data_IF_240047322010
#
_entry.id   IF_240047322010
#
_cell.length_a   1.000
_cell.length_b   1.000
_cell.length_c   1.000
_cell.angle_alpha   90.00
_cell.angle_beta   90.00
_cell.angle_gamma   90.00
#
_symmetry.space_group_name_H-M   'P 1'
#
loop_
_entity.id
_entity.type
_entity.pdbx_description
1 polymer ?
#
# COMPACT_ATOMS: atom_id res chain seq x y z
N UNK A 1 5.93 3.69 -5.12
CA UNK A 1 6.95 2.66 -4.88
C UNK A 1 6.81 1.96 -6.07
N UNK A 2 7.56 1.54 -6.85
CA UNK A 2 7.53 0.58 -8.31
C UNK A 2 9.00 -0.24 -8.34
N UNK A 3 7.97 -1.32 -9.00
CA UNK A 3 9.59 -2.31 -9.59
C UNK A 3 9.48 -1.61 -11.38
N UNK A 4 10.44 -0.69 -11.65
CA UNK A 4 10.53 -0.53 -12.92
C UNK A 4 11.59 -1.56 -13.75
N UNK A 5 11.46 -2.42 -14.47
CA UNK A 5 12.06 -3.32 -14.83
C UNK A 5 12.51 -2.34 -16.35
N UNK A 6 13.25 -1.66 -16.49
CA UNK A 6 13.78 -0.59 -17.24
C UNK A 6 12.61 0.04 -18.67
N UNK A 7 11.87 -0.80 -18.98
CA UNK A 7 11.04 -0.64 -20.30
C UNK A 7 9.41 -0.77 -19.48
N UNK A 8 9.28 -1.52 -18.73
CA UNK A 8 7.53 -1.87 -18.83
C UNK A 8 7.61 -1.16 -16.94
N UNK A 9 6.61 -0.54 -17.01
CA UNK A 9 6.48 -0.43 -15.30
C UNK A 9 5.32 -1.38 -14.88
N UNK A 10 6.40 -2.02 -13.66
CA UNK A 10 5.76 -3.16 -12.82
C UNK A 10 5.87 -4.48 -13.33
N UNK A 11 6.26 -5.09 -11.80
CA UNK A 11 7.02 -6.53 -12.13
C UNK A 11 6.07 -7.51 -13.71
N UNK A 12 6.73 -8.37 -14.06
CA UNK A 12 6.39 -9.01 -15.29
C UNK A 12 5.98 -10.59 -14.26
N UNK A 13 4.53 -10.77 -14.73
CA UNK A 13 3.80 -11.87 -13.92
C UNK A 13 4.90 -13.17 -13.41
N UNK A 14 5.97 -13.65 -14.89
CA UNK A 14 7.01 -14.20 -14.25
C UNK A 14 7.99 -14.08 -13.06
N UNK A 15 8.13 -12.64 -13.42
CA UNK A 15 8.60 -12.28 -11.93
C UNK A 15 8.19 -12.24 -10.50
N UNK A 16 6.95 -12.06 -10.55
CA UNK A 16 5.84 -12.38 -9.49
C UNK A 16 5.78 -13.92 -9.04
N UNK A 17 5.61 -14.94 -10.19
CA UNK A 17 5.01 -16.49 -9.69
C UNK A 17 6.72 -16.51 -9.22
N UNK A 18 8.09 -16.11 -9.73
CA UNK A 18 9.26 -16.58 -8.63
C UNK A 18 9.31 -16.29 -7.45
N UNK A 19 8.54 -15.24 -7.25
CA UNK A 19 9.07 -14.85 -5.66
C UNK A 19 7.71 -15.74 -4.77
N UNK A 20 7.70 -16.68 -5.11
CA UNK A 20 7.15 -18.21 -4.38
C UNK A 20 6.31 -17.77 -3.06
N UNK A 21 4.87 -16.96 -3.10
CA UNK A 21 4.51 -16.30 -1.95
C UNK A 21 3.52 -17.42 -1.52
N UNK A 22 3.64 -18.35 -1.68
CA UNK A 22 2.93 -19.30 -0.75
C UNK A 22 3.43 -20.06 0.45
N UNK A 23 4.37 -19.03 0.75
CA UNK A 23 4.96 -19.19 2.34
C UNK A 23 3.94 -18.34 3.35
N UNK A 24 3.41 -17.49 2.45
CA UNK A 24 2.06 -16.79 3.38
C UNK A 24 1.27 -16.83 3.28
N UNK A 25 0.69 -17.98 2.65
CA UNK A 25 -0.74 -18.10 2.47
C UNK A 25 -1.23 -19.40 3.22
N UNK A 26 -0.51 -20.14 3.84
CA UNK A 26 -0.24 -21.38 4.62
C UNK A 26 -1.25 -21.05 5.87
N UNK A 27 -0.99 -19.97 6.90
CA UNK A 27 -1.44 -19.60 8.09
C UNK A 27 -3.24 -19.37 7.85
N UNK A 28 -4.08 -18.76 7.02
CA UNK A 28 -5.16 -18.46 6.67
C UNK A 28 -5.82 -19.33 6.14
N UNK A 29 -5.40 -20.61 5.44
CA UNK A 29 -6.36 -21.37 4.86
C UNK A 29 -6.43 -22.56 5.27
N UNK A 30 -5.19 -22.85 6.56
CA UNK A 30 -5.35 -24.36 7.22
C UNK A 30 -6.23 -24.06 8.38
N UNK A 31 -6.65 -23.25 8.71
CA UNK A 31 -7.69 -22.95 9.67
C UNK A 31 -9.18 -23.19 9.00
N UNK A 32 -9.72 -23.12 7.90
CA UNK A 32 -11.02 -23.51 7.50
C UNK A 32 -11.24 -24.95 6.49
N UNK A 33 -9.54 -25.97 6.74
CA UNK A 33 -10.60 -26.93 5.85
C UNK A 33 -9.64 -28.01 6.65
N UNK A 34 -9.19 -28.01 8.45
CA UNK A 34 -8.27 -28.81 8.85
C UNK A 34 -9.32 -29.21 9.97
N UNK A 35 -10.57 -28.37 10.14
CA UNK A 35 -11.06 -29.21 10.86
C UNK A 35 -12.20 -30.54 10.64
N UNK A 36 -12.46 -30.60 9.46
CA UNK A 36 -12.72 -31.86 8.89
C UNK A 36 -12.00 -32.99 8.70
N UNK A 37 -10.89 -32.89 8.17
CA UNK A 37 -10.05 -34.11 8.14
C UNK A 37 -8.78 -34.11 9.38
N UNK A 38 -8.22 -33.50 10.04
CA UNK A 38 -7.71 -33.38 11.48
C UNK A 38 -8.05 -34.28 12.43
N UNK A 39 -9.54 -33.97 12.68
CA UNK A 39 -10.69 -35.38 13.27
C UNK A 39 -10.23 -36.74 12.70
N UNK A 40 -9.42 -37.13 11.31
CA UNK A 40 -9.58 -38.26 10.99
C UNK A 40 -8.27 -38.75 10.86
N UNK A 41 -6.77 -37.55 10.96
CA UNK A 41 -5.73 -38.12 10.99
C UNK A 41 -4.65 -38.28 12.16
N UNK A 42 -5.31 -37.53 13.52
CA UNK A 42 -4.91 -37.71 14.68
C UNK A 42 -4.18 -38.58 15.71
N UNK A 43 -3.91 -39.34 14.94
CA UNK A 43 -3.00 -40.91 15.23
C UNK A 43 -2.05 -41.32 14.16
N UNK A 44 -1.59 -40.60 13.19
CA UNK A 44 -0.24 -40.97 12.07
C UNK A 44 1.38 -40.66 13.21
N UNK A 45 1.61 -41.23 13.59
CA UNK A 45 3.22 -40.72 14.15
C UNK A 45 3.90 -40.20 12.86
N UNK A 46 5.09 -39.17 13.21
CA UNK A 46 5.77 -38.63 12.23
C UNK A 46 5.64 -39.27 11.21
N UNK A 47 6.49 -40.66 11.88
CA UNK A 47 7.41 -41.71 10.89
C UNK A 47 6.63 -42.04 9.59
N UNK A 48 5.27 -41.92 9.97
CA UNK A 48 3.89 -42.26 9.07
C UNK A 48 3.87 -41.29 7.94
N UNK A 49 3.92 -39.84 8.40
CA UNK A 49 3.78 -38.83 7.53
C UNK A 49 4.74 -39.03 6.74
N UNK A 50 5.90 -39.03 6.75
CA UNK A 50 7.42 -39.39 6.35
C UNK A 50 7.11 -40.71 5.49
N UNK A 51 6.41 -41.34 5.65
CA UNK A 51 6.78 -43.13 4.44
C UNK A 51 5.16 -42.54 3.86
N UNK A 52 4.47 -41.60 4.00
CA UNK A 52 3.36 -41.76 3.36
C UNK A 52 3.62 -40.69 1.61
N UNK A 53 4.91 -39.68 2.44
CA UNK A 53 5.06 -38.50 1.15
C UNK A 53 6.09 -39.55 0.75
N UNK A 54 7.09 -40.44 0.79
CA UNK A 54 8.24 -41.15 0.11
C UNK A 54 7.27 -41.93 -0.85
N UNK A 55 6.24 -42.74 -0.53
CA UNK A 55 5.90 -43.30 -1.34
C UNK A 55 4.47 -42.54 -2.60
N UNK A 56 3.93 -41.63 -1.94
CA UNK A 56 4.00 -40.96 -3.07
C UNK A 56 4.41 -40.21 -4.09
N UNK A 57 5.59 -39.90 -3.77
CA UNK A 57 6.81 -39.35 -4.85
C UNK A 57 7.14 -40.55 -5.43
N UNK A 58 7.30 -41.65 -4.86
CA UNK A 58 8.00 -42.78 -5.64
C UNK A 58 6.73 -43.59 -6.56
N UNK A 59 5.58 -43.42 -6.05
CA UNK A 59 4.11 -43.85 -6.85
C UNK A 59 4.34 -42.80 -8.24
N UNK A 60 4.88 -41.22 -8.04
CA UNK A 60 5.16 -40.44 -9.06
C UNK A 60 5.98 -40.70 -10.17
N UNK A 61 7.17 -41.38 -9.84
CA UNK A 61 8.01 -41.94 -10.37
C UNK A 61 8.26 -43.15 -11.30
N UNK A 62 7.20 -44.04 -10.43
CA UNK A 62 7.23 -45.61 -11.33
C UNK A 62 6.03 -44.99 -12.67
N UNK A 63 5.08 -44.04 -12.45
CA UNK A 63 4.36 -43.55 -14.08
C UNK A 63 4.94 -43.06 -14.91
N UNK A 64 6.50 -42.77 -14.92
CA UNK A 64 7.08 -42.69 -16.03
C UNK A 64 7.74 -44.17 -16.85
N UNK A 65 6.16 -44.30 -17.59
CA UNK A 65 6.31 -45.09 -18.19
C UNK A 65 7.80 -45.22 -20.04
N UNK A 66 8.44 -45.91 -19.51
CA UNK A 66 9.66 -46.14 -21.02
C UNK A 66 8.89 -46.42 -22.21
N UNK A 67 8.93 -45.00 -23.02
CA UNK A 67 8.29 -44.76 -24.18
C UNK A 67 9.27 -43.43 -24.90
N UNK A 68 10.79 -43.78 -25.40
CA UNK A 68 11.23 -43.51 -26.71
C UNK A 68 11.70 -41.89 -26.69
N UNK A 69 12.41 -41.09 -26.07
CA UNK A 69 12.40 -39.77 -26.18
C UNK A 69 13.71 -39.49 -25.65
N UNK A 70 15.26 -40.81 -25.69
CA UNK A 70 16.33 -40.16 -24.92
C UNK A 70 17.66 -39.84 -25.73
N UNK A 71 17.28 -39.21 -26.71
CA UNK A 71 18.79 -38.88 -27.92
C UNK A 71 18.93 -37.36 -27.83
N UNK A 72 17.86 -36.13 -27.35
CA UNK A 72 18.19 -34.54 -27.64
C UNK A 72 18.31 -34.21 -26.67
N UNK A 73 18.13 -34.62 -24.97
CA UNK A 73 18.02 -33.69 -23.89
C UNK A 73 19.65 -33.63 -23.28
N UNK A 74 20.95 -33.45 -24.09
CA UNK A 74 22.25 -33.47 -23.33
C UNK A 74 22.67 -31.94 -23.58
N UNK A 75 22.37 -30.87 -24.31
CA UNK A 75 22.51 -29.86 -24.81
C UNK A 75 21.73 -28.50 -24.50
N UNK A 76 21.65 -27.79 -22.95
CA UNK A 76 21.06 -27.24 -22.02
C UNK A 76 21.66 -26.68 -21.06
N UNK A 77 22.62 -27.36 -20.55
CA UNK A 77 23.68 -26.58 -19.85
C UNK A 77 24.45 -25.58 -19.63
N UNK A 78 24.28 -24.95 -20.40
CA UNK A 78 25.21 -24.17 -20.48
C UNK A 78 24.22 -22.29 -20.30
N UNK A 79 23.09 -22.54 -21.11
CA UNK A 79 22.09 -21.51 -20.78
C UNK A 79 21.86 -21.26 -19.65
N UNK A 80 21.60 -22.37 -18.49
CA UNK A 80 20.86 -22.52 -17.26
C UNK A 80 22.08 -21.79 -16.29
N UNK A 81 23.15 -21.84 -16.67
CA UNK A 81 23.41 -20.69 -15.07
C UNK A 81 23.32 -19.20 -15.72
N UNK A 82 23.28 -18.59 -16.92
CA UNK A 82 23.33 -17.47 -16.94
C UNK A 82 21.82 -16.38 -16.67
N UNK A 83 20.73 -17.19 -16.77
CA UNK A 83 19.51 -17.31 -15.66
C UNK A 83 19.74 -17.31 -14.62
N UNK A 84 19.81 -18.07 -14.17
CA UNK A 84 20.56 -18.21 -12.50
C UNK A 84 21.38 -16.87 -11.88
N UNK A 85 22.14 -16.32 -12.61
CA UNK A 85 22.95 -15.12 -12.56
C UNK A 85 22.08 -14.21 -12.31
N UNK A 86 21.22 -13.30 -13.51
CA UNK A 86 20.24 -12.43 -13.63
C UNK A 86 19.08 -12.71 -12.13
N UNK A 87 18.03 -13.85 -12.02
CA UNK A 87 17.87 -14.06 -10.96
C UNK A 87 17.90 -13.56 -9.27
N UNK A 88 18.93 -13.94 -9.08
CA UNK A 88 20.03 -13.49 -8.13
C UNK A 88 19.71 -12.13 -7.96
N UNK A 89 20.00 -11.37 -8.89
CA UNK A 89 20.16 -10.36 -9.10
C UNK A 89 19.00 -9.27 -8.88
N UNK A 90 17.76 -9.57 -9.70
CA UNK A 90 16.20 -9.26 -9.54
C UNK A 90 16.14 -9.22 -8.12
N UNK A 91 16.03 -10.73 -7.25
CA UNK A 91 15.71 -10.35 -6.00
C UNK A 91 16.62 -9.84 -4.91
N UNK A 92 17.73 -9.62 -5.26
CA UNK A 92 18.56 -8.64 -4.35
C UNK A 92 18.14 -7.46 -4.50
N UNK A 93 17.57 -6.95 -5.91
CA UNK A 93 17.10 -5.56 -6.30
C UNK A 93 15.96 -5.27 -5.45
N UNK A 94 14.93 -6.00 -5.40
CA UNK A 94 13.54 -6.30 -4.67
C UNK A 94 14.09 -6.24 -3.31
N UNK A 95 14.62 -6.99 -2.25
CA UNK A 95 14.63 -6.55 -1.22
C UNK A 95 15.19 -5.62 -1.12
N UNK A 96 16.11 -4.93 -1.60
CA UNK A 96 16.80 -3.33 -1.63
C UNK A 96 15.44 -2.59 -1.54
N UNK A 97 14.97 -2.41 -2.27
CA UNK A 97 13.32 -1.76 -2.79
C UNK A 97 13.09 -1.94 -1.62
N UNK A 98 11.93 -2.94 -1.03
CA UNK A 98 11.31 -3.21 0.29
C UNK A 98 12.32 -3.09 1.51
N UNK A 99 13.45 -3.07 1.67
CA UNK A 99 14.10 -2.40 2.74
C UNK A 99 14.22 -1.32 2.86
N UNK A 100 13.95 -0.37 1.61
CA UNK A 100 14.20 0.75 1.69
C UNK A 100 12.64 1.41 1.50
N UNK A 101 11.91 1.14 1.61
CA UNK A 101 9.99 1.31 1.74
C UNK A 101 10.06 1.26 3.45
N UNK A 102 10.68 0.04 4.13
CA UNK A 102 10.76 0.19 5.34
C UNK A 102 11.20 1.21 6.09
N UNK A 103 12.25 1.50 5.52
CA UNK A 103 13.20 2.58 6.09
C UNK A 103 12.62 4.38 5.68
N UNK A 104 11.58 4.34 4.67
CA UNK A 104 10.97 5.42 4.33
C UNK A 104 9.81 5.59 5.22
N UNK A 105 8.83 4.39 5.61
CA UNK A 105 7.72 4.39 6.36
C UNK A 105 8.72 4.90 7.74
N UNK A 106 9.51 4.20 8.64
CA UNK A 106 10.43 4.63 9.49
C UNK A 106 10.59 5.90 9.63
N UNK A 107 11.21 7.00 8.61
CA UNK A 107 11.72 8.24 8.29
C UNK A 107 10.55 8.63 8.58
N UNK A 108 9.10 8.18 8.10
CA UNK A 108 7.83 9.75 7.71
C UNK A 108 7.76 9.44 9.17
N UNK A 109 7.54 8.47 10.37
CA UNK A 109 7.07 8.12 11.00
C UNK A 109 7.53 9.10 12.57
N UNK A 110 9.40 8.92 12.23
CA UNK A 110 10.30 9.68 13.39
C UNK A 110 9.83 11.08 12.66
N UNK A 111 9.88 11.88 11.69
CA UNK A 111 9.67 13.13 10.78
C UNK A 111 8.61 13.42 11.79
N UNK A 112 7.20 12.97 12.00
CA UNK A 112 6.08 12.77 12.39
C UNK A 112 6.06 13.60 13.66
N UNK A 113 6.56 12.07 14.17
CA UNK A 113 7.21 12.55 15.78
C UNK A 113 7.75 13.44 16.24
N UNK A 114 8.70 13.77 15.69
CA UNK A 114 9.21 15.62 16.02
C UNK A 114 8.89 16.50 15.39
N UNK A 115 7.63 16.42 14.63
CA UNK A 115 6.46 17.72 14.51
C UNK A 115 6.11 17.66 15.61
N UNK A 116 5.57 16.44 16.37
CA UNK A 116 4.27 16.53 17.28
C UNK A 116 5.45 17.45 18.40
N UNK A 117 6.35 17.25 18.64
CA UNK A 117 7.26 17.40 19.97
C UNK A 117 7.43 18.77 19.79
N UNK A 118 7.53 19.02 18.07
CA UNK A 118 7.61 21.25 17.87
C UNK A 118 6.43 21.27 18.47
N UNK A 119 5.56 20.77 17.81
CA UNK A 119 3.94 21.25 18.49
C UNK A 119 3.61 21.46 19.48
N UNK A 120 4.18 21.00 20.72
CA UNK A 120 4.23 20.79 22.25
C UNK A 120 5.19 22.35 22.67
N UNK A 121 5.94 22.01 22.22
CA UNK A 121 7.19 22.97 22.62
C UNK A 121 6.20 24.63 22.33
N UNK A 122 5.98 24.66 20.96
CA UNK A 122 5.11 26.08 20.65
C UNK A 122 3.68 26.06 21.43
N UNK A 123 2.93 25.19 21.85
CA UNK A 123 2.05 25.74 22.63
C UNK A 123 2.58 26.14 23.83
N UNK A 124 3.71 25.11 24.59
CA UNK A 124 4.38 25.64 25.97
C UNK A 124 4.71 26.83 26.01
N UNK A 125 5.55 27.29 25.00
CA UNK A 125 6.29 28.83 24.73
C UNK A 125 5.13 30.02 24.64
N UNK A 126 4.23 29.56 23.74
CA UNK A 126 2.96 30.29 23.72
C UNK A 126 1.84 30.40 24.68
N UNK A 127 1.97 29.81 25.68
CA UNK A 127 0.91 29.27 27.23
C UNK A 127 1.75 30.40 28.08
N UNK A 128 2.89 30.61 27.74
CA UNK A 128 3.84 31.84 28.88
C UNK A 128 3.37 33.42 28.29
N UNK A 129 3.64 33.50 27.43
CA UNK A 129 2.98 34.74 26.42
C UNK A 129 1.99 35.55 26.98
N UNK A 130 1.94 36.72 27.60
CA UNK A 130 1.09 37.68 28.37
C UNK A 130 0.19 37.76 27.38
N UNK A 131 -1.13 38.12 27.87
CA UNK A 131 -2.51 37.75 26.71
C UNK A 131 -2.32 39.18 26.18
N UNK A 132 -2.34 39.50 25.11
CA UNK A 132 -2.74 41.34 24.02
C UNK A 132 -3.94 41.82 24.31
N UNK A 133 -4.73 42.47 24.46
CA UNK A 133 -5.95 43.36 23.96
C UNK A 133 -5.59 43.90 23.12
N UNK A 134 -6.22 44.26 22.00
CA UNK A 134 -6.43 45.36 20.67
C UNK A 134 -7.50 45.86 20.69
N UNK A 135 -7.54 47.09 21.44
CA UNK A 135 -9.08 48.19 20.57
C UNK A 135 -9.31 47.89 19.13
N UNK A 136 -10.53 47.81 18.60
CA UNK A 136 -10.46 47.61 17.23
C UNK A 136 -11.72 49.22 16.96
N UNK A 137 -11.85 49.11 15.22
CA UNK A 137 -12.40 50.58 15.47
C UNK A 137 -13.55 50.95 15.63
N UNK A 138 -14.05 49.89 15.96
CA UNK A 138 -15.67 49.98 16.75
C UNK A 138 -15.68 49.79 18.11
N UNK A 139 -14.41 50.55 18.47
CA UNK A 139 -13.98 50.79 20.14
C UNK A 139 -14.24 49.32 21.21
N UNK A 140 -14.60 48.28 20.59
CA UNK A 140 -14.38 46.86 20.89
C UNK A 140 -13.38 46.46 21.65
N UNK A 141 -12.86 45.79 22.86
CA UNK A 141 -12.17 44.80 22.84
C UNK A 141 -11.88 43.69 22.65
N UNK A 142 -10.74 43.14 21.82
CA UNK A 142 -10.58 41.92 21.25
C UNK A 142 -9.07 41.23 22.03
N UNK A 143 -9.54 40.18 22.36
CA UNK A 143 -7.75 39.10 22.76
C UNK A 143 -7.20 38.75 21.23
N UNK A 144 -5.79 39.12 21.45
CA UNK A 144 -5.09 39.42 20.22
C UNK A 144 -4.06 37.51 20.54
N UNK A 145 -4.80 36.85 20.17
CA UNK A 145 -4.55 34.65 20.05
C UNK A 145 -3.01 35.33 19.67
N UNK A 146 -1.74 34.90 20.58
CA UNK A 146 -0.38 35.14 20.22
C UNK A 146 0.24 34.05 18.97
N UNK A 147 -0.58 33.08 19.50
CA UNK A 147 -0.28 31.56 18.20
C UNK A 147 -0.37 32.15 16.82
N UNK A 148 -1.38 33.08 16.70
CA UNK A 148 -1.87 33.54 15.30
C UNK A 148 -0.83 33.44 14.15
N UNK A 149 0.45 34.10 14.74
CA UNK A 149 1.28 33.92 13.31
C UNK A 149 1.88 32.67 13.15
N UNK A 150 2.28 31.71 14.38
CA UNK A 150 2.57 30.26 14.27
C UNK A 150 1.89 29.60 13.30
N UNK A 151 0.47 29.68 13.83
CA UNK A 151 -0.75 29.30 12.56
C UNK A 151 -0.69 29.13 11.23
N UNK A 152 -0.40 31.08 10.77
CA UNK A 152 0.17 30.67 9.45
C UNK A 152 0.93 29.90 8.86
N UNK A 153 2.22 29.80 9.96
CA UNK A 153 3.45 29.59 9.30
C UNK A 153 2.95 27.98 8.92
N UNK A 154 2.23 27.51 9.94
CA UNK A 154 2.34 25.78 9.73
C UNK A 154 0.71 25.81 8.89
N UNK A 155 0.00 26.53 8.31
CA UNK A 155 -0.75 26.29 6.94
C UNK A 155 0.07 26.30 5.97
N UNK A 156 1.49 27.23 6.03
CA UNK A 156 2.27 27.20 4.82
C UNK A 156 3.05 25.94 4.69
N UNK A 157 3.46 25.57 5.62
CA UNK A 157 4.47 24.19 6.07
C UNK A 157 3.50 23.02 5.88
N UNK A 158 1.85 23.10 5.68
CA UNK A 158 1.00 22.19 5.79
C UNK A 158 1.08 22.18 3.95
N UNK A 159 0.77 23.04 3.56
CA UNK A 159 0.47 23.43 1.99
C UNK A 159 1.67 22.59 1.16
N UNK A 160 3.20 23.20 1.82
CA UNK A 160 3.95 22.41 0.81
C UNK A 160 4.10 21.26 0.88
N UNK A 161 3.98 20.54 2.41
CA UNK A 161 4.33 19.02 2.42
C UNK A 161 2.85 17.90 1.49
N UNK A 162 1.83 18.68 1.35
CA UNK A 162 0.44 18.42 0.40
C UNK A 162 0.77 18.38 -0.85
N UNK A 163 1.51 19.28 -1.14
CA UNK A 163 2.05 19.54 -2.81
C UNK A 163 3.11 18.60 -2.83
N UNK A 164 3.72 18.34 -2.07
CA UNK A 164 4.83 17.29 -2.12
C UNK A 164 4.07 15.72 -1.97
N UNK A 165 3.58 15.44 -1.66
CA UNK A 165 2.39 14.46 -2.03
C UNK A 165 1.50 14.04 -3.05
N UNK A 166 1.14 15.61 -3.15
CA UNK A 166 0.59 15.63 -4.53
C UNK A 166 1.07 15.38 -5.59
N UNK A 167 2.36 15.71 -5.77
CA UNK A 167 3.31 15.15 -7.14
C UNK A 167 4.06 13.58 -6.81
N UNK A 168 3.95 13.21 -5.98
CA UNK A 168 4.24 11.74 -5.23
C UNK A 168 2.93 11.11 -6.16
N UNK A 169 1.83 11.26 -5.49
CA UNK A 169 0.62 10.53 -5.88
C UNK A 169 -0.32 11.03 -7.89
N UNK A 170 0.50 11.91 -8.03
CA UNK A 170 0.16 12.18 -9.93
C UNK A 170 1.32 11.34 -10.29
N UNK A 171 2.52 11.01 -9.80
CA UNK A 171 3.43 10.30 -11.08
C UNK A 171 2.72 9.11 -10.54
N UNK A 172 2.69 8.30 -9.46
CA UNK A 172 1.95 7.00 -9.15
C UNK A 172 0.51 7.06 -10.09
N UNK A 173 -0.28 7.94 -10.41
CA UNK A 173 -1.63 7.19 -11.28
C UNK A 173 -1.34 6.99 -12.69
N UNK A 174 -0.30 6.96 -13.25
CA UNK A 174 -0.03 5.94 -14.74
C UNK A 174 0.60 4.73 -14.43
N UNK A 175 0.88 4.32 -13.59
CA UNK A 175 1.07 2.77 -13.36
C UNK A 175 -0.25 1.45 -13.39
N UNK A 176 0.12 0.57 -14.00
CA UNK A 176 -0.61 -0.64 -13.60
C UNK A 176 -0.46 -0.97 -12.00
N UNK A 177 -1.66 -2.23 -12.05
CA UNK A 177 -1.92 -3.06 -10.74
C UNK A 177 -1.83 -1.96 -9.37
N UNK A 178 -2.51 -0.86 -9.91
CA UNK A 178 -2.57 0.18 -8.42
C UNK A 178 -4.04 0.16 -7.89
N UNK A 179 -4.16 0.38 -6.43
CA UNK A 179 -5.70 0.45 -6.07
C UNK A 179 -6.12 1.62 -6.42
N UNK A 180 -7.78 1.65 -6.85
CA UNK A 180 -8.33 2.39 -7.64
C UNK A 180 -8.62 3.80 -6.33
N UNK A 181 -8.28 3.22 -5.01
CA UNK A 181 -8.17 4.23 -3.63
C UNK A 181 -6.86 5.60 -4.28
N UNK A 182 -6.08 5.15 -4.96
CA UNK A 182 -4.61 5.73 -4.52
C UNK A 182 -5.42 7.11 -5.94
N UNK A 183 -6.22 6.99 -6.96
CA UNK A 183 -6.88 7.63 -7.47
C UNK A 183 -7.92 8.47 -6.87
N UNK A 184 -8.65 8.16 -6.01
CA UNK A 184 -9.73 9.01 -5.27
C UNK A 184 -8.75 9.69 -4.01
N UNK A 185 -7.60 9.25 -3.68
CA UNK A 185 -6.81 9.65 -2.59
C UNK A 185 -5.77 11.28 -3.44
N UNK A 186 -5.71 11.38 -4.74
CA UNK A 186 -5.40 12.24 -5.36
C UNK A 186 -6.31 13.06 -5.39
N UNK A 187 -7.70 12.92 -6.13
CA UNK A 187 -9.21 13.61 -5.77
C UNK A 187 -9.05 14.42 -5.01
N UNK A 188 -8.66 13.85 -3.19
CA UNK A 188 -9.13 14.06 -1.92
C UNK A 188 -7.97 15.40 -1.90
N UNK A 189 -6.67 14.83 -2.21
CA UNK A 189 -6.06 16.14 -1.93
C UNK A 189 -6.16 17.08 -2.68
N UNK A 190 -6.67 17.20 -4.12
CA UNK A 190 -7.07 18.27 -4.70
C UNK A 190 -7.61 19.32 -4.05
N UNK A 191 -8.79 18.81 -3.40
CA UNK A 191 -10.09 19.17 -2.76
C UNK A 191 -9.08 19.87 -1.27
N UNK A 192 -8.08 19.02 -0.80
CA UNK A 192 -7.47 19.91 0.44
C UNK A 192 -6.49 20.81 0.39
N UNK A 193 -6.13 20.95 -0.86
CA UNK A 193 -5.18 21.66 -1.35
C UNK A 193 -5.91 22.97 -1.27
N UNK A 194 -7.05 23.14 -1.98
CA UNK A 194 -8.18 24.18 -2.74
C UNK A 194 -8.68 24.66 -0.74
N UNK A 195 -9.48 23.57 -0.24
CA UNK A 195 -10.27 23.99 0.80
C UNK A 195 -9.42 24.13 2.39
N UNK A 196 -8.44 23.44 2.28
CA UNK A 196 -7.76 23.63 3.49
C UNK A 196 -6.62 24.83 3.81
N UNK A 197 -5.16 24.31 3.50
CA UNK A 197 -3.97 25.55 4.06
C UNK A 197 -4.51 26.47 2.96
N UNK A 198 -4.80 26.72 1.23
CA UNK A 198 -4.73 27.60 0.81
C UNK A 198 -6.09 28.85 0.72
N UNK A 199 -6.75 28.44 1.42
CA UNK A 199 -8.17 29.01 1.64
C UNK A 199 -7.61 29.60 3.41
N UNK A 200 -7.37 29.22 3.69
CA UNK A 200 -6.62 29.47 5.52
C UNK A 200 -5.76 30.82 5.09
N UNK A 201 -4.69 30.66 4.10
CA UNK A 201 -3.68 31.61 3.95
C UNK A 201 -4.31 32.73 3.06
N UNK A 202 -5.28 32.46 1.85
CA UNK A 202 -6.49 33.70 1.87
C UNK A 202 -7.31 34.52 2.83
N UNK A 203 -7.75 33.57 3.65
CA UNK A 203 -8.60 34.04 4.88
C UNK A 203 -7.52 35.09 5.52
N UNK A 204 -6.40 35.06 6.33
CA UNK A 204 -5.26 35.29 6.85
C UNK A 204 -4.87 37.08 6.16
N UNK A 205 -4.76 36.88 4.61
CA UNK A 205 -4.31 37.66 4.19
C UNK A 205 -5.24 38.93 3.93
N UNK A 206 -6.64 38.43 3.95
CA UNK A 206 -8.13 39.60 3.19
C UNK A 206 -9.22 39.56 4.23
N UNK A 207 -9.19 38.67 5.48
CA UNK A 207 -9.99 38.88 6.17
C UNK A 207 -9.67 39.06 7.73
N UNK A 208 -8.45 38.21 7.79
CA UNK A 208 -8.27 38.89 9.68
C UNK A 208 -8.18 40.29 10.26
N UNK A 209 -8.12 41.08 9.35
CA UNK A 209 -8.40 42.21 10.16
C UNK A 209 -9.95 42.40 10.84
N UNK A 210 -11.23 41.33 10.36
CA UNK A 210 -12.35 41.41 11.32
C UNK A 210 -12.17 39.87 12.13
N UNK A 211 -11.94 39.45 13.04
CA UNK A 211 -11.66 38.10 13.90
C UNK A 211 -13.19 37.69 13.70
N UNK A 212 -14.03 37.84 13.98
CA UNK A 212 -15.31 37.18 14.14
C UNK A 212 -15.66 36.33 12.53
N UNK A 213 -15.33 37.55 11.29
CA UNK A 213 -15.46 36.81 9.98
C UNK A 213 -14.06 35.80 9.96
N UNK A 214 -13.20 36.06 10.22
CA UNK A 214 -11.82 35.35 9.98
C UNK A 214 -12.53 33.84 10.47
N UNK A 215 -12.63 33.61 12.54
CA UNK A 215 -12.91 32.66 13.12
C UNK A 215 -13.87 31.74 12.09
N UNK A 216 -15.25 32.28 11.89
CA UNK A 216 -16.28 31.82 11.29
C UNK A 216 -15.74 31.36 9.89
N UNK A 217 -15.66 32.25 8.76
CA UNK A 217 -14.87 31.49 7.66
C UNK A 217 -14.00 30.37 7.59
N UNK A 218 -13.11 30.36 8.74
CA UNK A 218 -11.89 29.48 8.31
C UNK A 218 -13.11 28.07 8.97
N UNK A 219 -13.91 27.97 9.95
CA UNK A 219 -14.34 27.09 10.83
C UNK A 219 -14.90 26.22 9.87
N UNK A 220 -15.35 27.19 8.89
CA UNK A 220 -17.28 26.71 8.24
C UNK A 220 -15.88 25.77 6.72
N UNK A 221 -14.83 26.84 6.20
CA UNK A 221 -14.59 26.17 5.44
C UNK A 221 -13.85 24.81 5.62
N UNK A 222 -12.89 24.79 6.72
CA UNK A 222 -12.18 23.81 7.14
C UNK A 222 -13.85 22.37 7.71
N UNK A 223 -14.17 22.97 8.10
CA UNK A 223 -15.98 21.91 8.17
C UNK A 223 -16.29 21.16 6.76
N UNK A 224 -16.32 22.08 5.66
CA UNK A 224 -17.15 21.37 4.57
C UNK A 224 -15.91 20.82 3.73
N UNK A 225 -14.44 21.19 4.33
CA UNK A 225 -13.47 20.86 3.77
C UNK A 225 -13.05 19.21 4.22
N UNK A 226 -13.03 18.85 5.90
CA UNK A 226 -13.36 17.37 6.01
C UNK A 226 -14.72 16.64 5.88
N UNK A 227 -15.65 17.02 5.67
CA UNK A 227 -16.79 16.64 5.34
C UNK A 227 -16.58 16.00 3.55
N UNK A 228 -16.25 16.64 2.69
CA UNK A 228 -15.75 16.07 1.19
C UNK A 228 -14.61 15.32 1.33
N UNK A 229 -14.04 15.10 2.26
CA UNK A 229 -12.65 14.58 2.41
C UNK A 229 -13.55 13.21 2.90
N UNK A 230 -14.35 12.97 3.88
CA UNK A 230 -14.97 11.77 4.42
C UNK A 230 -15.66 10.96 3.57
N UNK A 231 -16.64 11.72 2.79
CA UNK A 231 -17.28 11.46 1.61
C UNK A 231 -16.66 10.92 0.42
N UNK A 232 -15.49 11.39 0.36
CA UNK A 232 -14.72 10.93 -1.43
C UNK A 232 -14.30 9.54 -0.50
N UNK A 233 -13.57 9.44 0.54
CA UNK A 233 -12.58 8.37 0.86
C UNK A 233 -13.76 7.01 1.37
N UNK A 234 -14.58 7.35 2.03
CA UNK A 234 -15.04 6.46 2.41
C UNK A 234 -16.14 5.81 1.18
N UNK A 235 -17.11 6.62 0.38
CA UNK A 235 -17.88 6.60 -0.50
C UNK A 235 -17.75 5.01 -1.16
N UNK A 236 -16.45 5.06 -1.78
CA UNK A 236 -16.18 3.66 -2.59
C UNK A 236 -16.34 1.93 -1.63
N UNK A 237 -16.07 2.34 0.24
CA UNK A 237 -15.64 0.92 0.64
C UNK A 237 -17.08 0.67 1.18
N UNK A 238 -17.68 1.98 1.30
CA UNK A 238 -19.54 1.76 1.74
C UNK A 238 -20.18 1.45 0.31
N UNK A 239 -19.87 1.77 -0.78
CA UNK A 239 -20.46 1.28 -2.04
C UNK A 239 -20.09 -0.35 -2.21
N UNK A 240 -19.39 -0.45 -2.52
CA UNK A 240 -18.69 -2.44 -2.42
C UNK A 240 -19.16 -3.06 -1.81
N UNK A 241 -19.33 -2.18 -0.09
CA UNK A 241 -19.62 -3.61 0.71
C UNK A 241 -21.15 -3.75 0.25
N UNK A 242 -21.93 -2.64 0.86
CA UNK A 242 -23.70 -2.54 0.38
C UNK A 242 -23.45 -3.42 -0.67
N UNK A 243 -22.79 -3.57 -1.62
CA UNK A 243 -23.08 -4.40 -3.09
C UNK A 243 -22.69 -5.98 -2.99
N UNK A 244 -22.34 -6.34 -1.68
CA UNK A 244 -21.89 -7.58 -1.28
C UNK A 244 -20.27 -7.88 -2.48
N UNK A 245 -19.56 -6.78 -2.51
CA UNK A 245 -18.52 -6.98 -4.03
C UNK A 245 -17.14 -6.74 -3.00
N UNK A 246 -17.12 -6.73 -1.81
CA UNK A 246 -15.78 -6.12 -1.13
C UNK A 246 -14.96 -6.92 -1.43
N UNK A 247 -14.95 -8.31 -1.24
CA UNK A 247 -13.84 -9.10 -1.59
C UNK A 247 -13.64 -9.49 -3.37
N UNK A 248 -14.02 -8.65 -3.82
CA UNK A 248 -13.96 -9.20 -5.21
C UNK A 248 -12.46 -7.97 -5.90
N UNK A 249 -10.90 -8.70 -5.55
CA UNK A 249 -10.17 -7.49 -6.30
C UNK A 249 -10.52 -6.69 -7.49
N UNK A 250 -11.26 -7.29 -8.75
CA UNK A 250 -11.57 -6.73 -9.95
C UNK A 250 -12.64 -5.26 -9.45
N UNK A 251 -12.95 -4.74 -8.90
CA UNK A 251 -13.40 -3.67 -8.23
C UNK A 251 -12.25 -2.92 -8.03
N UNK A 252 -11.26 -3.17 -7.07
CA UNK A 252 -10.75 -1.98 -6.37
C UNK A 252 -9.24 -1.91 -6.73
N UNK A 253 -8.70 -2.55 -7.62
CA UNK A 253 -7.54 -2.97 -8.30
C UNK A 253 -7.40 -2.32 -9.56
N UNK A 254 -6.94 -1.48 -10.23
CA UNK A 254 -6.94 -0.80 -11.60
C UNK A 254 -5.81 -2.13 -12.32
N UNK A 255 -6.16 -3.24 -12.92
CA UNK A 255 -5.89 -3.93 -14.27
C UNK A 255 -5.28 -3.56 -15.12
N UNK A 256 -3.98 -4.03 -16.02
CA UNK A 256 -3.94 -3.57 -17.28
C UNK A 256 -5.15 -2.94 -18.23
N UNK A 257 -5.35 -1.75 -18.86
CA UNK A 257 -6.34 -1.58 -20.08
C UNK A 257 -5.80 -3.09 -20.71
N UNK A 258 -6.77 -4.16 -20.77
CA UNK A 258 -7.27 -4.63 -22.17
C UNK A 258 -7.15 -4.34 -23.12
N UNK A 259 -6.73 -4.90 -24.02
CA UNK A 259 -6.39 -4.47 -25.56
C UNK A 259 -7.95 -4.32 -26.41
N UNK A 260 -8.18 -2.99 -26.88
CA UNK A 260 -9.66 -3.17 -27.72
C UNK A 260 -10.31 -4.92 -28.14
N UNK A 261 -11.05 -4.99 -27.38
CA UNK A 261 -11.85 -6.27 -27.77
C UNK A 261 -12.25 -6.55 -29.10
N UNK A 262 -11.39 -7.51 -30.05
CA UNK A 262 -11.35 -7.73 -31.32
C UNK A 262 -12.71 -7.78 -31.77
N UNK A 263 -13.33 -8.30 -30.52
CA UNK A 263 -15.06 -8.70 -31.45
C UNK A 263 -16.30 -7.64 -30.90
N UNK A 264 -15.86 -6.45 -29.92
CA UNK A 264 -17.02 -5.29 -29.22
C UNK A 264 -15.93 -4.07 -29.90
N UNK A 265 -15.14 -4.27 -30.61
CA UNK A 265 -14.18 -3.10 -30.51
C UNK A 265 -14.85 -1.96 -29.06
N UNK A 266 -14.35 -2.68 -27.89
CA UNK A 266 -14.34 -1.88 -26.70
C UNK A 266 -13.24 -2.34 -25.85
N UNK A 267 -13.31 -1.68 -24.68
CA UNK A 267 -12.14 -1.76 -23.47
C UNK A 267 -12.72 -2.30 -22.54
N UNK A 268 -13.90 -2.64 -22.47
CA UNK A 268 -14.55 -3.15 -21.26
C UNK A 268 -15.65 -4.41 -21.10
N UNK A 269 -15.33 -5.44 -22.59
CA UNK A 269 -15.71 -6.31 -23.18
C UNK A 269 -15.50 -7.86 -22.58
N UNK A 270 -15.72 -8.39 -21.70
CA UNK A 270 -15.66 -9.43 -20.24
C UNK A 270 -15.31 -10.69 -21.40
N UNK A 271 -15.05 -10.96 -22.57
CA UNK A 271 -14.75 -11.74 -23.37
C UNK A 271 -13.18 -11.52 -23.24
N UNK A 272 -12.35 -11.18 -22.62
CA UNK A 272 -11.16 -11.64 -22.42
C UNK A 272 -10.35 -11.62 -21.14
N UNK A 273 -11.53 -12.08 -20.24
CA UNK A 273 -11.57 -11.50 -18.69
C UNK A 273 -10.94 -13.50 -18.40
N UNK A 274 -9.43 -13.34 -18.98
CA UNK A 274 -9.03 -14.64 -18.85
C UNK A 274 -8.51 -14.74 -16.94
N UNK A 275 -8.98 -15.68 -16.57
CA UNK A 275 -8.75 -16.76 -15.42
C UNK A 275 -7.42 -16.68 -14.87
N UNK A 276 -6.68 -16.01 -15.52
CA UNK A 276 -5.36 -15.51 -15.47
C UNK A 276 -4.75 -14.53 -14.82
N UNK A 277 -5.68 -13.56 -14.96
CA UNK A 277 -5.47 -11.72 -14.48
C UNK A 277 -6.08 -11.80 -13.12
N UNK A 278 -6.61 -12.54 -13.00
CA UNK A 278 -7.77 -12.64 -11.48
C UNK A 278 -6.49 -13.05 -10.35
N UNK A 279 -5.39 -14.00 -11.05
CA UNK A 279 -4.63 -14.70 -10.39
C UNK A 279 -2.99 -13.94 -10.59
N UNK A 280 -3.06 -12.88 -11.25
CA UNK A 280 -1.98 -12.21 -11.75
C UNK A 280 -1.94 -11.15 -10.28
N UNK A 281 -3.19 -10.72 -10.50
CA UNK A 281 -4.20 -9.17 -9.37
C UNK A 281 -3.98 -9.64 -7.59
N UNK A 282 -4.29 -11.13 -7.63
CA UNK A 282 -4.37 -12.05 -6.19
C UNK A 282 -2.82 -11.95 -5.31
N UNK A 283 -1.56 -12.24 -6.56
CA UNK A 283 -0.37 -12.21 -6.16
C UNK A 283 -0.23 -11.15 -5.84
N UNK A 284 -0.26 -9.64 -6.78
CA UNK A 284 -0.10 -8.39 -6.41
C UNK A 284 -0.67 -7.76 -5.27
N UNK A 285 -1.63 -8.38 -4.52
CA UNK A 285 -2.37 -7.98 -3.83
C UNK A 285 -1.55 -8.88 -2.43
N UNK A 286 -1.20 -10.24 -2.22
CA UNK A 286 -0.33 -10.83 -1.76
C UNK A 286 0.91 -9.81 -1.62
N UNK A 287 1.95 -9.69 -2.42
CA UNK A 287 3.05 -8.81 -2.87
C UNK A 287 2.96 -7.55 -1.53
N UNK A 288 1.82 -6.46 -1.66
CA UNK A 288 1.55 -5.41 -0.65
C UNK A 288 1.11 -5.50 0.25
N UNK A 289 0.17 -6.66 0.73
CA UNK A 289 0.67 -7.45 2.15
C UNK A 289 2.08 -7.31 2.52
N UNK A 290 2.70 -8.26 2.22
CA UNK A 290 4.05 -8.72 2.36
C UNK A 290 4.42 -7.30 2.80
N UNK A 291 4.81 -6.51 1.81
CA UNK A 291 5.65 -5.23 1.81
C UNK A 291 5.04 -4.45 3.34
N UNK A 292 3.64 -4.12 3.45
CA UNK A 292 3.19 -3.71 4.19
C UNK A 292 3.39 -3.95 5.89
N UNK A 293 3.61 -5.20 6.09
CA UNK A 293 3.89 -6.00 7.28
C UNK A 293 5.42 -5.61 7.97
N UNK A 294 5.27 -4.90 8.54
CA UNK A 294 6.39 -4.53 9.15
C UNK A 294 6.32 -5.36 10.60
N UNK A 295 5.38 -5.47 11.46
CA UNK A 295 5.00 -6.12 12.48
C UNK A 295 4.34 -7.09 12.18
N UNK A 296 4.65 -8.64 13.30
CA UNK A 296 3.68 -9.93 13.45
C UNK A 296 3.14 -9.93 14.69
N UNK A 297 2.17 -10.72 15.03
CA UNK A 297 1.61 -10.90 16.24
C UNK A 297 1.49 -12.18 16.26
N UNK A 298 2.36 -12.97 16.62
CA UNK A 298 2.46 -14.96 16.90
C UNK A 298 2.87 -14.94 18.47
N UNK A 299 1.98 -15.90 18.95
CA UNK A 299 2.35 -16.38 20.17
C UNK A 299 2.11 -15.06 21.22
N UNK A 300 0.94 -14.41 21.27
CA UNK A 300 1.38 -13.43 22.26
C UNK A 300 1.89 -11.94 22.33
N UNK A 301 3.31 -12.76 21.15
CA UNK A 301 4.28 -11.35 21.36
C UNK A 301 4.35 -11.02 19.67
N UNK A 302 4.69 -9.49 19.81
CA UNK A 302 4.99 -8.74 18.74
C UNK A 302 6.35 -8.95 18.32
N UNK A 303 6.51 -9.29 17.28
CA UNK A 303 7.83 -9.80 16.46
C UNK A 303 8.02 -8.85 15.66
N UNK A 304 8.48 -8.10 15.49
CA UNK A 304 9.43 -7.24 14.14
C UNK A 304 10.25 -8.05 13.15
N UNK A 305 9.38 -8.15 11.64
CA UNK A 305 10.38 -8.91 10.89
C UNK A 305 11.50 -7.75 10.65
N UNK A 306 12.27 -8.88 10.51
CA UNK A 306 13.67 -8.37 10.16
C UNK A 306 13.92 -8.31 9.42
N UNK A 307 14.05 -7.27 8.48
CA UNK A 307 14.75 -6.82 6.96
C UNK A 307 15.64 -7.87 6.22
N UNK A 308 16.49 -8.96 7.30
CA UNK A 308 17.14 -10.12 7.04
C UNK A 308 16.67 -10.71 6.87
N UNK A 309 15.56 -11.45 7.41
CA UNK A 309 14.47 -12.62 7.56
C UNK A 309 13.53 -12.36 6.10
N UNK A 310 12.81 -11.28 5.74
CA UNK A 310 12.81 -11.29 4.33
C UNK A 310 13.32 -11.67 3.51
N UNK A 311 14.78 -11.67 3.36
CA UNK A 311 15.57 -12.56 2.44
C UNK A 311 15.03 -13.80 2.55
N UNK A 312 14.35 -14.44 3.18
CA UNK A 312 14.14 -15.70 3.28
C UNK A 312 13.59 -16.19 1.91
N UNK A 313 13.05 -15.39 1.26
CA UNK A 313 12.55 -15.47 -0.50
C UNK A 313 14.32 -16.64 -1.28
N UNK A 314 15.21 -16.37 -0.11
CA UNK A 314 15.99 -17.04 -1.02
C UNK A 314 16.60 -18.61 -0.40
N UNK A 315 15.66 -19.04 1.20
CA UNK A 315 15.41 -20.29 1.11
C UNK A 315 14.65 -21.35 0.05
N UNK A 316 14.28 -21.27 -0.87
CA UNK A 316 13.03 -22.63 -1.29
C UNK A 316 13.61 -22.35 -2.68
N UNK A 317 14.48 -22.55 -3.07
CA UNK A 317 15.23 -22.55 -4.42
C UNK A 317 16.47 -23.46 -4.34
N UNK A 318 16.68 -24.68 -3.17
CA UNK A 318 17.60 -25.96 -3.46
C UNK A 318 16.89 -27.11 -4.48
#
# INVERSE_FOLDING_TARGET
MYISTAQKLGMSYDELDRLNLQVFQNNDSNMAINDKELIKNQRKTMRETILFNIEKKLNEFGNFKEGEYWINHFQTSSTSIHSKKKEVSTLQELNKNVSYIHSLYSEVGVIYFVNLVIYIIVIIVYSRTKTKYIQEFNYEWRYQCPLINADFLMDFNELVLIFYQFFIIFKIWNYTYIFKYIKYFGYSLMVWILLGPLSNIIAYVTIYQKSYLYNKFTSSISGICYLILSILLIWDKIYYTMRGKGNDPNYYFISFKSEECPIHKTFFCGCMDTESEYIVIRKYIDFYKYCSQIFTYSNGNIKYIKTNSKNQLKFTIE
#
